data_IF_100999916454
#
_entry.id   IF_100999916454
#
_cell.length_a   1.000
_cell.length_b   1.000
_cell.length_c   1.000
_cell.angle_alpha   90.00
_cell.angle_beta   90.00
_cell.angle_gamma   90.00
#
_symmetry.space_group_name_H-M   'P 1'
#
loop_
_entity.id
_entity.type
_entity.pdbx_description
1 polymer ?
#
# COMPACT_ATOMS: atom_id res chain seq x y z
N UNK A 1 37.58 -97.40 15.64
CA UNK A 1 37.63 -96.03 15.55
C UNK A 1 37.33 -95.42 14.23
N UNK A 2 36.32 -95.12 14.29
CA UNK A 2 35.97 -93.04 14.75
C UNK A 2 34.54 -93.02 14.53
N UNK A 3 33.05 -92.49 15.32
CA UNK A 3 33.36 -91.04 15.20
C UNK A 3 31.83 -90.91 14.91
N UNK A 4 31.11 -91.00 15.23
CA UNK A 4 29.65 -90.81 14.84
C UNK A 4 29.53 -89.22 15.24
N UNK A 5 29.13 -88.26 14.08
CA UNK A 5 28.89 -86.92 14.59
C UNK A 5 27.38 -86.45 15.05
N UNK A 6 27.37 -85.44 16.04
CA UNK A 6 25.85 -85.59 16.31
C UNK A 6 25.59 -84.51 15.43
N UNK A 7 24.01 -84.69 15.16
CA UNK A 7 23.49 -83.40 14.69
C UNK A 7 23.36 -82.17 15.54
N UNK A 8 23.55 -81.21 15.14
CA UNK A 8 23.30 -79.96 15.98
C UNK A 8 21.52 -79.74 15.37
N UNK A 9 20.92 -80.03 17.15
CA UNK A 9 19.45 -78.98 16.68
C UNK A 9 19.65 -78.30 16.55
N UNK A 10 19.16 -77.23 15.64
CA UNK A 10 19.05 -75.98 15.64
C UNK A 10 17.81 -75.39 16.21
N UNK A 11 18.32 -74.86 17.52
CA UNK A 11 16.93 -74.71 18.27
C UNK A 11 16.04 -73.62 17.10
N UNK A 12 14.84 -73.76 17.11
CA UNK A 12 13.91 -72.76 16.25
C UNK A 12 14.00 -71.74 17.23
N UNK A 13 14.85 -70.61 17.22
CA UNK A 13 13.99 -69.58 18.05
C UNK A 13 12.99 -69.30 17.72
N UNK A 14 11.60 -69.29 18.55
CA UNK A 14 10.34 -68.96 18.18
C UNK A 14 10.12 -67.76 18.34
N UNK A 15 10.10 -67.37 17.39
CA UNK A 15 9.58 -66.07 17.24
C UNK A 15 8.04 -65.74 18.16
N UNK A 16 8.51 -64.93 19.14
CA UNK A 16 7.16 -64.39 19.87
C UNK A 16 6.12 -63.92 19.16
N UNK A 17 5.19 -63.84 18.83
CA UNK A 17 4.31 -63.26 18.22
C UNK A 17 3.63 -62.13 18.78
N UNK A 18 3.13 -61.06 18.30
CA UNK A 18 3.12 -59.66 19.19
C UNK A 18 1.63 -59.81 19.52
N UNK A 19 1.61 -59.55 20.57
CA UNK A 19 -0.25 -59.53 21.09
C UNK A 19 -0.70 -58.28 20.58
N UNK A 20 -2.44 -58.36 21.09
CA UNK A 20 -3.29 -57.67 20.10
C UNK A 20 -2.71 -56.20 20.81
N UNK A 21 -2.61 -56.13 22.70
CA UNK A 21 -2.47 -55.12 22.99
C UNK A 21 -0.80 -54.15 22.79
N UNK A 22 0.15 -55.37 21.94
CA UNK A 22 1.16 -54.77 22.14
C UNK A 22 0.63 -53.97 20.41
N UNK A 23 -0.18 -54.46 19.37
CA UNK A 23 -0.17 -53.52 18.47
C UNK A 23 -0.68 -52.58 18.80
N UNK A 24 -1.88 -52.53 19.63
CA UNK A 24 -2.87 -51.05 19.85
C UNK A 24 -1.85 -50.48 20.26
N UNK A 25 -1.18 -50.44 21.07
CA UNK A 25 0.06 -49.59 22.10
C UNK A 25 0.80 -48.70 20.92
N UNK A 26 1.01 -49.46 20.15
CA UNK A 26 1.92 -49.04 18.79
C UNK A 26 1.27 -48.16 18.18
N UNK A 27 -0.06 -48.68 17.59
CA UNK A 27 -0.45 -47.76 16.53
C UNK A 27 -0.49 -46.64 17.55
N UNK A 28 -1.47 -46.49 18.65
CA UNK A 28 -1.63 -45.38 19.01
C UNK A 28 -0.89 -44.13 19.63
N UNK A 29 0.64 -44.82 20.09
CA UNK A 29 1.57 -43.98 19.74
C UNK A 29 2.25 -43.24 18.35
N UNK A 30 2.09 -44.09 17.33
CA UNK A 30 2.39 -43.31 16.20
C UNK A 30 1.37 -42.42 15.95
N UNK A 31 -0.11 -43.03 15.83
CA UNK A 31 -0.99 -41.81 15.65
C UNK A 31 -0.62 -40.37 16.51
N UNK A 32 -0.08 -40.72 18.16
CA UNK A 32 0.36 -39.37 18.41
C UNK A 32 0.93 -38.63 17.97
N UNK A 33 2.32 -39.08 17.73
CA UNK A 33 3.47 -38.79 17.19
C UNK A 33 3.30 -38.28 15.83
N UNK A 34 2.04 -38.47 14.95
CA UNK A 34 1.70 -38.08 13.69
C UNK A 34 1.04 -36.95 13.90
N UNK A 35 0.34 -37.00 14.64
CA UNK A 35 -0.55 -35.67 15.04
C UNK A 35 0.55 -34.36 15.21
N UNK A 36 1.12 -34.68 16.39
CA UNK A 36 2.10 -33.58 16.45
C UNK A 36 3.46 -33.42 15.88
N UNK A 37 3.62 -34.10 14.88
CA UNK A 37 4.91 -34.28 13.55
C UNK A 37 3.77 -32.88 12.67
N UNK A 38 2.59 -33.32 12.49
CA UNK A 38 1.86 -32.48 11.35
C UNK A 38 1.71 -31.12 11.57
N UNK A 39 1.44 -30.70 13.43
CA UNK A 39 1.24 -29.85 13.14
C UNK A 39 2.61 -28.47 13.52
N UNK A 40 3.27 -29.15 14.13
CA UNK A 40 4.85 -28.89 13.75
C UNK A 40 5.72 -28.61 12.60
N UNK A 41 4.98 -29.35 11.44
CA UNK A 41 5.52 -29.19 10.11
C UNK A 41 4.71 -27.39 9.67
N UNK A 42 3.57 -27.49 9.97
CA UNK A 42 2.77 -26.58 9.44
C UNK A 42 3.22 -25.23 10.01
N UNK A 43 3.52 -25.69 11.15
CA UNK A 43 3.86 -24.16 11.46
C UNK A 43 6.00 -23.52 11.33
N UNK A 44 6.23 -24.83 11.10
CA UNK A 44 7.90 -24.23 10.49
C UNK A 44 7.53 -24.00 9.09
N UNK A 45 6.87 -25.04 8.44
CA UNK A 45 6.37 -24.13 7.01
C UNK A 45 6.10 -22.33 6.79
N UNK A 46 5.29 -22.11 7.48
CA UNK A 46 4.75 -20.65 7.82
C UNK A 46 5.67 -19.67 7.60
N UNK A 47 6.31 -20.11 9.40
CA UNK A 47 7.83 -19.26 9.26
C UNK A 47 8.96 -19.13 8.48
N UNK A 48 9.16 -20.57 8.27
CA UNK A 48 10.02 -20.06 6.62
C UNK A 48 9.50 -19.26 5.34
N UNK A 49 8.48 -19.48 5.09
CA UNK A 49 7.79 -18.55 4.10
C UNK A 49 7.39 -17.21 4.65
N UNK A 50 7.27 -17.15 5.59
CA UNK A 50 6.87 -15.43 6.08
C UNK A 50 8.83 -15.08 6.20
N UNK A 51 9.71 -15.67 6.59
CA UNK A 51 11.17 -15.26 6.59
C UNK A 51 12.16 -15.25 5.25
N UNK A 52 11.28 -15.81 4.02
CA UNK A 52 11.48 -15.82 3.18
C UNK A 52 10.92 -14.77 2.49
N UNK A 53 9.86 -13.93 2.57
CA UNK A 53 8.91 -13.01 2.13
C UNK A 53 10.15 -11.91 2.49
N UNK A 54 10.31 -11.83 3.89
CA UNK A 54 10.55 -10.50 4.67
C UNK A 54 11.96 -10.10 4.14
N UNK A 55 12.71 -11.12 3.34
CA UNK A 55 14.38 -11.36 2.74
C UNK A 55 13.70 -10.97 1.13
N UNK A 56 12.67 -11.30 0.59
CA UNK A 56 12.68 -11.07 -0.25
C UNK A 56 12.14 -9.06 -0.47
N UNK A 57 11.55 -8.66 0.55
CA UNK A 57 10.74 -7.49 0.70
C UNK A 57 12.19 -6.36 0.98
N UNK A 58 13.26 -6.77 1.80
CA UNK A 58 14.31 -6.06 1.79
C UNK A 58 14.98 -5.74 0.45
N UNK A 59 15.24 -7.38 -0.28
CA UNK A 59 15.71 -7.59 -1.44
C UNK A 59 15.52 -6.26 -2.30
N UNK A 60 14.03 -6.25 -2.48
CA UNK A 60 13.66 -5.42 -3.26
C UNK A 60 13.74 -4.07 -3.23
N UNK A 61 13.79 -3.38 -1.80
CA UNK A 61 13.79 -2.39 -1.52
C UNK A 61 15.46 -1.87 -1.71
N UNK A 62 15.96 -3.16 -1.69
CA UNK A 62 17.29 -2.50 -1.85
C UNK A 62 17.46 -2.37 -3.33
N UNK A 63 17.13 -3.07 -3.89
CA UNK A 63 17.07 -3.27 -5.67
C UNK A 63 16.80 -1.71 -5.99
N UNK A 64 15.24 -1.21 -5.47
CA UNK A 64 14.42 0.13 -5.77
C UNK A 64 15.69 1.33 -5.46
N UNK A 65 16.38 1.00 -4.15
CA UNK A 65 17.34 1.94 -3.81
C UNK A 65 18.75 2.08 -4.80
N UNK A 66 19.07 1.25 -5.01
CA UNK A 66 19.94 0.81 -6.55
C UNK A 66 20.04 1.27 -7.63
N UNK A 67 18.71 1.12 -8.06
CA UNK A 67 18.35 1.58 -9.11
C UNK A 67 17.89 3.15 -9.17
N UNK A 68 17.54 4.07 -8.01
CA UNK A 68 17.43 5.19 -8.26
C UNK A 68 18.84 6.31 -8.08
N UNK A 69 19.76 5.20 -7.15
CA UNK A 69 20.94 5.75 -7.55
C UNK A 69 21.67 5.85 -8.44
N UNK A 70 21.63 4.42 -9.41
CA UNK A 70 22.07 4.23 -10.83
C UNK A 70 21.30 4.85 -12.06
N UNK A 71 20.08 5.41 -11.98
CA UNK A 71 19.77 6.13 -12.69
C UNK A 71 19.68 7.43 -12.49
N UNK A 72 20.18 8.42 -11.74
CA UNK A 72 19.87 9.40 -10.81
C UNK A 72 18.82 9.96 -10.41
N UNK A 73 17.80 9.01 -10.73
CA UNK A 73 16.19 9.73 -10.86
C UNK A 73 15.49 9.22 -9.57
N UNK A 74 14.60 9.25 -8.66
CA UNK A 74 13.42 8.73 -8.12
C UNK A 74 13.04 7.01 -8.71
N UNK A 75 13.78 6.16 -7.79
CA UNK A 75 12.93 4.99 -8.40
C UNK A 75 12.40 4.27 -6.78
N UNK A 76 11.11 3.52 -6.54
CA UNK A 76 10.98 2.76 -5.22
C UNK A 76 10.23 1.87 -5.38
N UNK A 77 9.22 1.14 -4.25
CA UNK A 77 8.69 -0.13 -4.78
C UNK A 77 7.12 0.46 -3.97
N UNK A 78 5.99 0.39 -4.61
CA UNK A 78 4.77 0.18 -4.35
C UNK A 78 4.53 -1.12 -3.84
N UNK A 79 3.80 -1.26 -2.79
CA UNK A 79 2.86 -2.54 -2.17
C UNK A 79 1.44 -2.38 -3.16
N UNK A 80 1.32 -3.87 -3.10
CA UNK A 80 -0.12 -3.86 -4.31
C UNK A 80 -1.13 -4.56 -3.34
N UNK A 81 -2.33 -3.96 -2.55
CA UNK A 81 -3.02 -4.79 -2.09
C UNK A 81 -4.03 -5.78 -2.39
N UNK A 82 -4.47 -6.34 -1.16
CA UNK A 82 -5.57 -8.26 -2.22
C UNK A 82 -6.75 -7.00 -2.53
N UNK A 83 -6.86 -7.36 -3.61
CA UNK A 83 -8.19 -6.97 -4.03
C UNK A 83 -9.81 -7.16 -3.29
N UNK A 84 -9.98 -7.86 -2.60
CA UNK A 84 -10.62 -8.63 -1.82
C UNK A 84 -10.55 -8.04 -0.38
N UNK A 85 -9.29 -7.03 -0.11
CA UNK A 85 -8.55 -6.71 1.21
C UNK A 85 -8.02 -5.97 1.77
N UNK A 86 -8.52 -4.53 1.27
CA UNK A 86 -7.88 -3.52 1.20
C UNK A 86 -6.50 -3.41 2.58
N UNK A 87 -6.89 -4.25 3.83
CA UNK A 87 -6.27 -3.85 5.17
C UNK A 87 -4.83 -4.86 4.74
N UNK A 88 -4.56 -6.01 3.88
CA UNK A 88 -3.89 -6.65 3.22
C UNK A 88 -3.16 -6.13 1.57
N UNK A 89 -1.55 -6.28 2.18
CA UNK A 89 -1.02 -6.25 1.25
C UNK A 89 0.01 -7.87 0.34
N UNK A 90 -0.29 -7.98 -0.89
CA UNK A 90 -0.02 -9.31 -0.99
C UNK A 90 1.13 -9.48 -1.95
N UNK A 91 1.64 -8.20 -2.63
CA UNK A 91 2.80 -7.99 -3.45
C UNK A 91 3.69 -6.87 -3.52
N UNK A 92 4.03 -6.37 -4.44
CA UNK A 92 5.10 -5.17 -4.54
C UNK A 92 5.61 -5.09 -6.23
N UNK A 93 5.77 -3.82 -6.42
CA UNK A 93 6.38 -3.71 -7.89
C UNK A 93 6.79 -2.52 -7.72
N UNK A 94 8.04 -2.47 -8.66
CA UNK A 94 8.75 -1.02 -8.62
C UNK A 94 8.31 -0.38 -9.50
N UNK A 95 8.44 0.98 -9.06
CA UNK A 95 7.82 2.08 -9.24
C UNK A 95 9.45 3.28 -9.56
N UNK A 96 8.78 4.16 -10.74
CA UNK A 96 9.47 5.83 -11.15
C UNK A 96 8.69 6.77 -10.48
N UNK A 97 9.62 8.07 -10.56
CA UNK A 97 9.35 9.28 -9.98
C UNK A 97 8.04 9.52 -10.69
N UNK A 98 7.27 10.11 -9.40
CA UNK A 98 6.66 11.12 -10.23
C UNK A 98 6.92 12.01 -11.16
N UNK A 99 6.16 11.81 -12.45
CA UNK A 99 6.65 12.53 -13.98
C UNK A 99 5.88 14.19 -13.61
N UNK A 100 6.60 15.52 -13.90
CA UNK A 100 6.02 16.87 -13.84
C UNK A 100 4.89 17.03 -14.93
N UNK A 101 3.90 16.73 -14.88
CA UNK A 101 2.87 16.97 -15.76
C UNK A 101 2.75 18.75 -16.16
N UNK A 102 2.89 18.96 -17.33
CA UNK A 102 2.91 20.62 -17.08
C UNK A 102 2.32 20.84 -18.60
N UNK A 103 1.08 20.41 -19.27
CA UNK A 103 0.27 20.26 -20.64
C UNK A 103 -0.72 21.24 -19.90
N UNK A 104 -0.65 22.85 -20.93
CA UNK A 104 -1.93 23.57 -20.98
C UNK A 104 -1.28 24.65 -20.27
N UNK A 105 -2.28 25.45 -19.63
CA UNK A 105 -2.17 26.83 -18.98
C UNK A 105 -3.34 26.48 -17.78
N UNK A 106 -2.91 27.18 -16.17
CA UNK A 106 -3.93 27.59 -15.66
C UNK A 106 -4.50 28.78 -14.91
N UNK A 107 -5.47 28.78 -15.09
CA UNK A 107 -6.44 30.18 -14.36
C UNK A 107 -6.59 30.14 -12.77
N UNK A 108 -6.39 30.54 -11.88
CA UNK A 108 -7.25 30.67 -10.76
C UNK A 108 -8.21 31.06 -11.06
N UNK A 109 -9.35 30.83 -10.24
CA UNK A 109 -10.58 31.03 -10.62
C UNK A 109 -10.79 32.42 -8.81
N UNK A 110 -10.95 34.04 -9.38
CA UNK A 110 -11.02 34.84 -8.19
C UNK A 110 -12.91 34.75 -8.05
N UNK A 111 -13.70 34.47 -8.89
CA UNK A 111 -15.58 34.49 -8.70
C UNK A 111 -15.79 33.21 -8.26
N UNK A 112 -15.47 33.97 -6.93
CA UNK A 112 -17.13 33.21 -5.79
C UNK A 112 -17.26 31.55 -5.87
N UNK A 113 -16.12 30.71 -6.04
CA UNK A 113 -16.74 29.46 -5.79
C UNK A 113 -17.20 29.23 -3.89
N UNK A 114 -18.58 29.22 -3.33
CA UNK A 114 -18.76 29.29 -2.41
C UNK A 114 -19.71 27.67 -2.38
N UNK A 115 -19.49 26.81 -1.23
CA UNK A 115 -20.27 25.83 -0.84
C UNK A 115 -20.50 26.58 0.10
N UNK A 116 -22.13 26.10 0.01
CA UNK A 116 -23.39 26.24 1.30
C UNK A 116 -23.32 25.27 1.92
N UNK A 117 -22.12 24.85 2.88
CA UNK A 117 -22.20 23.35 3.12
C UNK A 117 -23.61 23.59 4.01
N UNK A 118 -24.00 24.09 5.15
CA UNK A 118 -25.16 23.67 5.51
C UNK A 118 -26.86 23.32 4.67
N UNK A 119 -26.75 23.65 3.64
CA UNK A 119 -27.86 23.65 2.67
C UNK A 119 -29.02 24.70 3.32
N UNK A 120 -28.80 25.89 3.93
CA UNK A 120 -29.41 27.25 4.42
C UNK A 120 -29.95 27.70 3.09
N UNK A 121 -29.37 28.02 2.03
CA UNK A 121 -29.82 28.89 0.99
C UNK A 121 -29.39 30.36 1.46
N UNK A 122 -28.67 30.76 2.23
CA UNK A 122 -28.80 32.16 2.88
C UNK A 122 -27.78 33.29 2.36
N UNK A 123 -27.64 34.13 2.98
CA UNK A 123 -26.77 34.98 2.67
C UNK A 123 -25.32 35.15 3.89
N UNK A 124 -24.56 34.20 2.76
CA UNK A 124 -22.79 34.41 3.64
C UNK A 124 -22.84 34.47 5.32
N UNK A 125 -22.74 33.12 6.01
CA UNK A 125 -22.31 33.27 7.18
C UNK A 125 -21.44 32.67 7.33
N UNK A 126 -20.76 32.35 9.29
CA UNK A 126 -19.55 31.52 9.31
C UNK A 126 -19.92 30.41 9.10
N UNK A 127 -21.14 29.64 8.19
CA UNK A 127 -20.49 28.31 7.96
C UNK A 127 -20.49 28.21 6.82
N UNK A 128 -20.14 28.71 6.25
CA UNK A 128 -19.85 28.63 4.61
C UNK A 128 -18.89 28.60 4.18
N UNK A 129 -17.72 27.66 3.34
CA UNK A 129 -17.25 27.90 3.03
C UNK A 129 -16.48 28.68 1.75
N UNK A 130 -15.55 29.96 1.90
CA UNK A 130 -14.71 30.91 1.32
C UNK A 130 -13.85 29.78 1.01
N UNK A 131 -13.97 29.53 -0.87
CA UNK A 131 -12.91 28.88 -1.96
C UNK A 131 -12.54 30.07 -2.54
N UNK A 132 -12.80 31.08 -2.29
CA UNK A 132 -12.37 32.71 -3.20
C UNK A 132 -10.48 32.33 -3.45
N UNK A 133 -10.57 32.16 -4.70
CA UNK A 133 -8.84 31.81 -4.70
C UNK A 133 -8.49 30.55 -4.57
N UNK A 134 -9.11 30.07 -4.04
CA UNK A 134 -8.52 28.35 -3.72
C UNK A 134 -9.42 27.25 -5.31
N UNK A 135 -9.92 27.71 -6.48
CA UNK A 135 -9.98 26.98 -7.09
C UNK A 135 -9.34 27.49 -8.72
N UNK A 136 -8.70 26.09 -8.94
CA UNK A 136 -7.82 26.26 -10.53
C UNK A 136 -8.25 25.65 -11.15
N UNK A 137 -8.56 26.43 -12.42
CA UNK A 137 -8.98 25.93 -14.07
C UNK A 137 -8.25 25.86 -14.60
N UNK A 138 -8.13 24.56 -15.21
CA UNK A 138 -6.77 23.93 -16.09
C UNK A 138 -7.59 24.46 -17.34
N UNK A 139 -6.65 25.38 -18.47
CA UNK A 139 -7.49 25.64 -20.10
C UNK A 139 -6.22 25.17 -20.97
N UNK A 140 -6.45 25.43 -22.47
CA UNK A 140 -5.56 25.02 -23.24
C UNK A 140 -5.10 23.94 -23.51
N UNK A 141 -5.47 22.53 -23.12
CA UNK A 141 -5.05 21.35 -23.06
C UNK A 141 -5.36 20.08 -23.54
N UNK A 142 -5.21 19.06 -24.04
CA UNK A 142 -5.41 17.99 -24.65
C UNK A 142 -5.65 17.25 -23.39
N UNK A 143 -5.58 16.71 -22.31
CA UNK A 143 -5.45 15.91 -21.85
C UNK A 143 -6.34 16.56 -20.06
N UNK A 144 -7.41 16.93 -19.84
CA UNK A 144 -7.72 17.17 -18.70
C UNK A 144 -7.51 16.53 -17.79
N UNK A 145 -7.20 17.05 -16.64
CA UNK A 145 -7.35 16.51 -15.10
C UNK A 145 -7.56 15.47 -14.49
N UNK A 146 -8.85 15.38 -15.07
CA UNK A 146 -10.09 14.18 -14.90
C UNK A 146 -9.66 13.17 -15.89
N UNK A 147 -8.90 12.95 -16.53
CA UNK A 147 -8.61 11.71 -16.95
C UNK A 147 -7.18 11.18 -16.21
N UNK A 148 -6.32 12.24 -15.57
CA UNK A 148 -5.04 11.49 -14.80
C UNK A 148 -5.57 11.54 -13.92
N UNK A 149 -6.50 11.86 -13.08
CA UNK A 149 -6.83 11.46 -11.52
C UNK A 149 -7.73 9.92 -11.89
N UNK A 150 -9.01 9.78 -13.34
CA UNK A 150 -9.03 8.10 -13.27
C UNK A 150 -8.01 7.29 -13.78
N UNK A 151 -7.34 7.70 -14.13
CA UNK A 151 -5.90 6.76 -14.29
C UNK A 151 -5.17 6.48 -12.95
N UNK A 152 -5.64 7.32 -11.98
CA UNK A 152 -4.49 7.62 -10.87
C UNK A 152 -3.77 8.27 -10.57
N UNK A 153 -2.99 8.84 -11.78
CA UNK A 153 -2.17 9.94 -12.16
C UNK A 153 -2.14 11.26 -11.25
N UNK A 154 -2.93 11.10 -10.31
CA UNK A 154 -2.99 12.64 -9.29
C UNK A 154 -4.47 12.41 -8.59
N UNK A 155 -4.29 12.63 -7.19
CA UNK A 155 -5.57 12.81 -6.37
C UNK A 155 -5.30 13.58 -4.87
N UNK A 156 -7.06 13.62 -4.50
CA UNK A 156 -6.41 14.61 -3.52
C UNK A 156 -5.26 14.40 -2.88
N UNK A 157 -4.19 15.04 -2.87
CA UNK A 157 -2.87 15.21 -1.85
C UNK A 157 -2.08 15.30 -2.54
N UNK A 158 -2.00 15.60 -4.05
CA UNK A 158 -0.96 16.02 -5.22
C UNK A 158 -0.83 16.82 -5.22
N UNK A 159 0.60 17.52 -5.28
CA UNK A 159 0.97 19.08 -5.34
C UNK A 159 0.58 19.61 -6.96
N UNK A 160 0.69 20.62 -7.16
CA UNK A 160 0.89 21.57 -8.26
C UNK A 160 1.52 23.02 -7.84
N UNK A 161 1.83 23.07 -8.65
CA UNK A 161 3.43 24.51 -9.05
C UNK A 161 2.49 25.25 -9.44
N UNK A 162 2.30 26.80 -9.25
CA UNK A 162 1.38 27.69 -9.95
C UNK A 162 2.55 29.09 -9.25
N UNK A 163 2.52 30.35 -10.53
CA UNK A 163 3.49 29.53 -11.65
C UNK A 163 4.11 28.54 -11.48
N UNK A 164 4.46 27.67 -13.05
CA UNK A 164 5.52 26.77 -12.76
C UNK A 164 7.18 27.44 -12.81
N UNK A 165 8.30 27.05 -11.69
CA UNK A 165 9.22 27.22 -11.50
C UNK A 165 9.51 28.60 -10.20
N UNK A 166 8.21 28.73 -9.66
CA UNK A 166 8.57 29.92 -8.44
C UNK A 166 8.56 29.14 -7.33
N UNK A 167 8.77 28.19 -7.29
CA UNK A 167 8.89 27.45 -5.61
C UNK A 167 7.28 27.61 -5.12
N UNK A 168 6.44 28.53 -5.61
CA UNK A 168 5.18 28.43 -4.96
C UNK A 168 4.52 26.91 -4.89
N UNK A 169 4.20 26.03 -4.24
CA UNK A 169 3.75 24.75 -4.32
C UNK A 169 2.30 24.65 -3.50
N UNK A 170 1.16 23.91 -4.09
CA UNK A 170 0.03 23.95 -3.51
C UNK A 170 -0.36 22.09 -3.20
N UNK A 171 -1.42 22.16 -2.35
CA UNK A 171 -2.00 20.50 -2.65
C UNK A 171 -3.33 20.72 -3.07
N UNK A 172 -3.79 19.80 -3.68
CA UNK A 172 -4.75 19.21 -4.08
C UNK A 172 -6.09 19.11 -3.16
N UNK A 173 -6.95 19.17 -2.91
CA UNK A 173 -8.29 18.83 -1.66
C UNK A 173 -9.05 18.08 -2.24
N UNK A 174 -9.01 18.28 -3.58
CA UNK A 174 -10.11 17.80 -4.37
C UNK A 174 -10.42 17.07 -5.55
N UNK A 175 -11.14 16.21 -6.06
CA UNK A 175 -11.28 15.45 -7.24
C UNK A 175 -11.89 16.41 -8.65
N UNK A 176 -11.19 16.23 -9.44
CA UNK A 176 -10.92 17.15 -10.66
C UNK A 176 -12.45 16.92 -10.99
N UNK A 177 -13.28 18.31 -11.41
CA UNK A 177 -14.37 18.10 -11.96
C UNK A 177 -14.38 18.54 -13.29
N UNK A 178 -14.90 18.33 -14.48
CA UNK A 178 -14.83 18.96 -15.87
C UNK A 178 -15.94 20.35 -15.43
N UNK A 179 -15.90 21.74 -16.04
CA UNK A 179 -16.51 22.45 -15.48
C UNK A 179 -16.56 23.34 -17.50
N UNK A 180 -17.29 23.94 -16.75
CA UNK A 180 -18.05 24.31 -18.77
C UNK A 180 -17.97 26.19 -18.78
N UNK A 181 -17.27 26.45 -17.35
CA UNK A 181 -17.31 28.09 -17.04
C UNK A 181 -16.87 28.99 -18.55
N UNK A 182 -17.88 30.06 -18.69
CA UNK A 182 -18.29 30.28 -20.22
C UNK A 182 -17.45 31.65 -20.80
N UNK A 183 -17.82 31.42 -21.69
CA UNK A 183 -17.66 32.77 -23.02
C UNK A 183 -15.91 33.28 -23.42
N UNK A 184 -14.92 32.33 -23.39
CA UNK A 184 -14.33 32.46 -24.78
C UNK A 184 -14.40 31.60 -25.48
N UNK A 185 -14.69 31.96 -27.13
CA UNK A 185 -15.64 31.47 -27.76
C UNK A 185 -14.23 29.76 -27.86
N UNK A 186 -15.56 28.86 -28.37
CA UNK A 186 -15.35 27.23 -28.09
C UNK A 186 -14.95 26.58 -26.96
N UNK A 187 -16.10 25.64 -27.51
CA UNK A 187 -16.53 24.39 -26.46
C UNK A 187 -15.72 23.17 -25.72
N UNK A 188 -14.16 24.44 -24.92
CA UNK A 188 -13.52 23.25 -24.28
C UNK A 188 -14.20 23.27 -22.86
N UNK A 189 -13.71 21.97 -22.93
CA UNK A 189 -13.83 21.12 -21.41
C UNK A 189 -12.65 21.64 -20.38
N UNK A 190 -13.26 22.34 -19.53
CA UNK A 190 -12.02 22.55 -18.79
C UNK A 190 -12.34 21.98 -17.72
N UNK A 191 -11.22 21.38 -16.99
CA UNK A 191 -10.89 20.48 -15.24
C UNK A 191 -10.68 21.62 -14.69
N UNK A 192 -10.96 21.67 -13.38
CA UNK A 192 -11.35 22.21 -12.12
C UNK A 192 -10.69 21.57 -10.80
N UNK A 193 -9.88 21.94 -9.83
CA UNK A 193 -9.32 21.44 -8.68
C UNK A 193 -9.67 22.59 -7.86
N UNK A 194 -9.98 22.01 -6.46
CA UNK A 194 -9.52 22.92 -5.38
C UNK A 194 -7.96 22.84 -4.73
N UNK A 195 -7.88 24.06 -3.89
CA UNK A 195 -5.96 23.98 -3.32
C UNK A 195 -6.58 23.81 -1.77
N UNK A 196 -5.11 23.35 -0.78
CA UNK A 196 -5.40 23.72 0.61
C UNK A 196 -5.36 25.06 0.75
N UNK A 197 -4.59 26.38 -0.05
CA UNK A 197 -4.75 27.29 0.20
C UNK A 197 -4.95 28.26 -1.04
N UNK A 198 -5.12 29.58 -0.67
CA UNK A 198 -5.69 30.24 -1.91
C UNK A 198 -4.01 30.69 -3.00
N UNK A 199 -3.92 30.83 -4.21
CA UNK A 199 -2.93 30.97 -5.12
C UNK A 199 -2.93 32.31 -5.42
N UNK A 200 -2.10 33.01 -4.61
CA UNK A 200 -1.49 34.01 -4.51
C UNK A 200 -1.35 35.11 -5.42
N UNK A 201 -1.00 34.36 -6.34
CA UNK A 201 0.29 34.85 -7.29
C UNK A 201 -1.05 35.31 -9.03
N UNK A 202 -2.07 34.87 -8.42
CA UNK A 202 -3.15 34.87 -9.63
C UNK A 202 -4.61 36.23 -9.06
N UNK A 203 -4.22 36.89 -8.26
CA UNK A 203 -5.05 37.64 -7.17
C UNK A 203 -5.50 38.82 -8.56
N UNK A 204 -6.55 38.22 -9.63
CA UNK A 204 -7.16 39.10 -10.20
C UNK A 204 -7.83 38.37 -11.83
N UNK A 205 -7.56 36.47 -11.75
CA UNK A 205 -8.80 36.12 -11.99
C UNK A 205 -8.97 35.55 -13.14
N UNK A 206 -7.60 35.91 -14.23
CA UNK A 206 -8.02 35.97 -15.72
C UNK A 206 -6.44 35.58 -16.02
N UNK A 207 -5.55 36.11 -15.45
CA UNK A 207 -3.99 35.52 -15.82
C UNK A 207 -3.74 33.81 -16.10
N UNK A 208 -3.41 33.57 -17.18
CA UNK A 208 -3.07 32.71 -17.66
C UNK A 208 -1.40 32.22 -17.44
N UNK A 209 -1.43 31.22 -16.78
CA UNK A 209 -0.01 31.39 -16.20
C UNK A 209 0.38 28.94 -16.47
N UNK A 210 1.76 29.37 -16.82
CA UNK A 210 2.36 27.94 -16.60
C UNK A 210 1.95 26.90 -15.14
N UNK A 211 1.75 26.18 -15.34
CA UNK A 211 2.01 25.01 -13.75
C UNK A 211 2.62 23.71 -13.95
N UNK A 212 3.17 23.18 -13.06
CA UNK A 212 3.85 22.01 -12.84
C UNK A 212 2.74 21.43 -11.80
N UNK A 213 2.31 20.18 -12.11
CA UNK A 213 1.78 18.88 -11.61
C UNK A 213 2.68 17.55 -11.63
N UNK A 214 3.06 17.48 -10.06
CA UNK A 214 3.51 16.14 -9.53
C UNK A 214 2.68 15.14 -9.71
N UNK A 215 3.01 14.38 -10.42
CA UNK A 215 1.77 13.23 -10.92
C UNK A 215 2.43 12.17 -9.90
N UNK A 216 1.57 11.20 -9.67
CA UNK A 216 1.83 10.45 -8.69
C UNK A 216 3.00 9.30 -9.17
N UNK A 217 3.52 8.50 -8.30
CA UNK A 217 5.00 7.44 -9.14
C UNK A 217 3.77 6.43 -9.86
N UNK A 218 4.43 6.16 -11.11
CA UNK A 218 3.75 5.35 -11.79
C UNK A 218 4.69 3.90 -11.98
N UNK A 219 4.35 2.64 -12.29
CA UNK A 219 4.87 1.56 -12.40
C UNK A 219 5.97 1.55 -13.66
N UNK A 220 7.12 1.17 -13.70
CA UNK A 220 8.14 1.29 -14.30
C UNK A 220 7.67 0.09 -15.69
N UNK A 221 7.81 0.94 -16.81
CA UNK A 221 7.91 0.06 -18.67
C UNK A 221 8.18 -1.18 -18.12
N UNK A 222 7.52 -2.50 -18.07
CA UNK A 222 7.85 -3.88 -18.31
C UNK A 222 8.18 -4.18 -17.03
N UNK A 223 7.97 -3.54 -16.08
CA UNK A 223 7.78 -4.47 -14.51
C UNK A 223 6.59 -5.15 -14.23
N UNK A 224 6.82 -6.32 -14.48
CA UNK A 224 6.05 -7.11 -13.61
C UNK A 224 5.68 -7.24 -11.34
N UNK A 225 4.58 -7.27 -11.00
CA UNK A 225 4.06 -7.69 -9.78
C UNK A 225 5.23 -8.82 -9.40
N UNK A 226 5.57 -8.63 -8.63
CA UNK A 226 6.04 -9.64 -7.89
C UNK A 226 5.30 -10.09 -6.55
N UNK A 227 4.53 -10.79 -6.65
CA UNK A 227 3.43 -11.49 -5.54
C UNK A 227 4.35 -12.24 -4.18
N UNK A 228 3.50 -12.27 -3.14
CA UNK A 228 4.41 -12.88 -2.15
C UNK A 228 3.50 -14.41 -2.11
N UNK A 229 4.61 -15.22 -1.21
CA UNK A 229 4.07 -16.61 -1.19
C UNK A 229 2.53 -16.56 -1.00
N UNK A 230 1.86 -17.66 -1.40
CA UNK A 230 0.31 -17.91 -1.06
C UNK A 230 0.22 -18.01 0.88
N UNK A 231 -0.65 -16.85 1.31
CA UNK A 231 -0.66 -17.72 2.64
C UNK A 231 0.56 -16.20 3.44
N UNK A 232 1.03 -15.57 2.34
CA UNK A 232 1.94 -14.13 3.61
C UNK A 232 1.48 -13.25 3.03
N UNK A 233 1.11 -12.46 3.91
CA UNK A 233 0.12 -11.10 3.98
C UNK A 233 1.50 -9.86 4.74
N UNK A 234 1.24 -8.76 3.57
CA UNK A 234 1.68 -7.49 4.62
C UNK A 234 0.42 -7.10 5.60
N UNK A 235 0.30 -7.37 6.69
CA UNK A 235 -1.19 -7.01 7.62
C UNK A 235 -0.93 -5.36 7.88
N UNK A 236 -1.79 -4.66 7.29
CA UNK A 236 -1.58 -2.90 7.26
C UNK A 236 -1.92 -2.14 8.54
N UNK A 237 -2.55 -2.98 9.29
CA UNK A 237 -3.48 -2.66 10.14
C UNK A 237 -2.43 -2.78 11.82
N UNK A 238 -1.58 -3.89 11.25
CA UNK A 238 -0.41 -4.47 12.29
C UNK A 238 0.60 -3.47 11.87
N UNK A 239 1.07 -2.77 10.62
CA UNK A 239 2.28 -1.94 10.40
C UNK A 239 1.95 -0.88 10.90
N UNK A 240 3.59 -0.15 11.11
CA UNK A 240 3.64 1.41 11.33
C UNK A 240 3.99 1.72 9.67
N UNK A 241 2.88 2.35 9.40
CA UNK A 241 2.92 2.92 7.96
C UNK A 241 2.02 4.09 7.51
N UNK A 242 2.63 5.61 6.91
CA UNK A 242 2.17 6.69 7.31
C UNK A 242 0.46 6.48 7.03
N UNK A 243 0.23 7.98 8.33
CA UNK A 243 -0.99 8.01 8.65
C UNK A 243 -2.07 8.58 7.11
N UNK A 244 -1.17 9.12 5.99
CA UNK A 244 -1.97 9.66 4.76
C UNK A 244 -2.28 8.06 3.75
N UNK A 245 -1.38 7.05 4.33
CA UNK A 245 -1.98 5.89 3.52
C UNK A 245 -3.03 5.06 4.20
N UNK A 246 -3.26 5.28 5.91
CA UNK A 246 -4.32 5.09 6.10
C UNK A 246 -5.65 5.56 5.98
N UNK A 247 -6.91 4.33 6.29
CA UNK A 247 -8.26 5.16 5.85
C UNK A 247 -8.70 5.91 6.88
N UNK A 248 -9.49 7.24 6.59
CA UNK A 248 -10.07 8.49 7.66
C UNK A 248 -11.09 7.60 8.48
N UNK A 249 -11.43 6.40 8.38
CA UNK A 249 -12.37 5.75 9.21
C UNK A 249 -12.40 4.28 9.26
N UNK A 250 -12.39 3.65 10.60
CA UNK A 250 -12.44 2.25 10.66
C UNK A 250 -13.10 1.33 10.04
N UNK A 251 -13.66 1.65 9.07
CA UNK A 251 -14.32 0.56 8.08
C UNK A 251 -13.79 1.35 6.33
N UNK A 252 -12.67 2.02 6.73
CA UNK A 252 -12.17 2.89 5.02
C UNK A 252 -11.44 1.57 4.20
N UNK A 253 -11.26 1.99 3.24
CA UNK A 253 -9.99 1.51 2.51
C UNK A 253 -8.56 1.83 2.39
N UNK A 254 -7.78 1.34 2.62
CA UNK A 254 -6.41 1.78 2.55
C UNK A 254 -6.36 2.32 1.05
N UNK A 255 -4.88 3.37 0.89
CA UNK A 255 -4.96 3.85 -0.46
C UNK A 255 -4.47 2.54 -1.23
N UNK A 256 -4.16 2.69 -2.47
CA UNK A 256 -3.44 2.00 -3.40
C UNK A 256 -1.84 2.74 -3.92
N UNK A 257 -2.08 3.72 -3.04
CA UNK A 257 -0.44 4.38 -3.41
C UNK A 257 0.46 4.30 -1.90
N UNK A 258 0.91 3.54 -1.39
CA UNK A 258 1.49 3.08 -0.66
C UNK A 258 3.01 3.01 -1.37
N UNK A 259 3.38 4.19 -1.64
CA UNK A 259 5.01 4.08 -2.46
C UNK A 259 6.30 4.07 -1.17
N UNK A 260 7.28 3.19 -1.22
CA UNK A 260 8.29 3.66 -0.32
C UNK A 260 9.17 4.23 -1.71
N UNK A 261 9.45 5.79 -1.98
CA UNK A 261 10.14 6.12 -3.00
C UNK A 261 12.07 6.64 -2.45
N UNK A 262 13.09 6.16 -3.26
CA UNK A 262 14.36 6.67 -3.18
C UNK A 262 14.40 7.44 -3.87
N UNK A 263 15.30 8.46 -3.36
CA UNK A 263 15.82 9.90 -4.27
C UNK A 263 17.15 9.44 -4.84
N UNK A 264 17.92 9.78 -5.59
CA UNK A 264 18.85 9.68 -6.27
C UNK A 264 20.46 9.19 -5.36
N UNK A 265 19.82 10.40 -4.18
CA UNK A 265 20.96 9.88 -3.17
C UNK A 265 20.92 9.01 -2.46
N UNK A 266 19.41 8.14 -2.54
CA UNK A 266 19.08 6.66 -1.57
C UNK A 266 18.48 6.73 -0.67
N UNK A 267 18.59 8.14 -0.07
CA UNK A 267 17.48 8.45 0.88
C UNK A 267 15.88 8.29 0.60
N UNK A 268 15.25 7.87 1.91
CA UNK A 268 13.93 7.77 1.43
C UNK A 268 13.15 9.20 1.10
N UNK A 269 12.04 9.22 0.35
CA UNK A 269 11.22 10.51 0.12
C UNK A 269 9.79 10.82 -0.22
N UNK A 270 9.41 11.38 -0.34
CA UNK A 270 7.73 11.10 0.17
C UNK A 270 7.28 11.17 1.12
N UNK A 271 5.94 10.44 1.20
CA UNK A 271 5.13 10.37 2.15
C UNK A 271 6.01 9.40 3.41
N UNK A 272 6.44 8.17 3.14
CA UNK A 272 7.08 7.61 3.39
C UNK A 272 8.39 8.21 4.36
N UNK A 273 8.20 8.85 4.08
CA UNK A 273 9.70 9.51 5.06
C UNK A 273 9.23 10.34 5.78
N UNK A 274 8.20 10.82 6.64
CA UNK A 274 7.50 11.77 7.73
C UNK A 274 7.45 10.80 8.89
N UNK A 275 7.63 9.34 8.94
CA UNK A 275 7.61 8.34 10.19
C UNK A 275 9.21 8.33 10.79
N UNK A 276 9.88 8.41 9.86
CA UNK A 276 11.37 8.56 10.36
C UNK A 276 11.54 7.13 10.01
N UNK A 277 10.97 5.82 10.97
CA UNK A 277 10.72 4.32 10.38
C UNK A 277 9.56 3.66 10.13
N UNK A 278 9.53 2.73 8.85
CA UNK A 278 8.63 2.18 8.77
C UNK A 278 8.49 0.94 9.09
N UNK A 279 7.69 0.37 9.53
CA UNK A 279 7.98 -0.98 10.36
C UNK A 279 6.17 -1.84 9.33
N UNK A 280 6.86 -2.90 8.06
CA UNK A 280 6.03 -3.96 8.39
C UNK A 280 5.61 -5.03 8.76
N UNK A 281 4.68 -5.25 8.99
CA UNK A 281 4.04 -6.33 10.00
C UNK A 281 4.07 -7.69 8.62
N UNK A 282 4.57 -8.61 8.42
CA UNK A 282 4.37 -9.71 7.58
C UNK A 282 3.75 -10.95 8.77
N UNK A 283 2.97 -11.17 7.80
CA UNK A 283 2.03 -12.52 9.11
C UNK A 283 1.24 -13.82 8.00
N UNK A 284 1.47 -14.78 8.45
CA UNK A 284 0.48 -15.70 7.93
C UNK A 284 -1.14 -15.31 7.43
N UNK A 285 -1.67 -15.21 6.47
CA UNK A 285 -3.03 -14.84 6.39
C UNK A 285 -4.07 -14.89 7.34
N UNK A 286 -4.04 -16.60 7.45
CA UNK A 286 -4.78 -16.91 8.51
C UNK A 286 -4.58 -16.55 9.61
N UNK A 287 -3.68 -16.20 10.19
CA UNK A 287 -3.24 -15.18 11.57
C UNK A 287 -3.84 -13.42 10.88
N UNK A 288 -3.36 -13.30 10.11
CA UNK A 288 -3.81 -11.71 9.82
C UNK A 288 -5.34 -11.64 10.10
N UNK A 289 -5.94 -12.08 9.65
CA UNK A 289 -7.70 -12.04 9.25
C UNK A 289 -8.15 -12.58 11.19
N UNK A 290 -7.69 -13.62 11.57
CA UNK A 290 -7.95 -13.69 12.97
C UNK A 290 -8.20 -12.55 14.30
N UNK A 291 -6.68 -11.74 13.65
CA UNK A 291 -5.91 -10.75 14.55
C UNK A 291 -7.29 -9.40 14.25
N UNK A 292 -7.87 -9.27 13.57
CA UNK A 292 -8.54 -8.02 13.12
C UNK A 292 -9.80 -8.40 14.24
N UNK A 293 -10.57 -9.81 13.75
CA UNK A 293 -11.18 -10.12 14.79
C UNK A 293 -11.54 -10.27 16.45
N UNK A 294 -10.18 -10.16 16.99
CA UNK A 294 -9.53 -10.67 18.47
C UNK A 294 -9.48 -9.38 18.86
N UNK A 295 -8.62 -8.47 18.46
CA UNK A 295 -8.02 -7.37 18.64
C UNK A 295 -8.55 -5.97 18.57
N UNK A 296 -9.54 -6.11 17.34
CA UNK A 296 -10.04 -4.60 17.46
C UNK A 296 -9.70 -3.55 16.90
N UNK A 297 -8.21 -3.63 16.26
CA UNK A 297 -6.96 -2.69 15.97
C UNK A 297 -7.87 -1.79 14.68
N UNK A 298 -8.14 -0.32 15.01
CA UNK A 298 -8.22 0.37 14.24
C UNK A 298 -7.72 0.70 13.26
N UNK A 299 -7.75 0.42 11.60
CA UNK A 299 -7.29 0.93 10.46
C UNK A 299 -6.81 2.21 10.20
N UNK A 300 -7.63 3.08 10.91
CA UNK A 300 -6.99 4.77 11.40
C UNK A 300 -6.41 4.84 12.49
N UNK A 301 -5.47 4.31 13.43
CA UNK A 301 -5.37 4.52 14.25
C UNK A 301 -3.47 4.28 13.92
N UNK A 302 -2.81 5.12 14.48
CA UNK A 302 -1.20 4.76 14.01
C UNK A 302 -0.72 4.20 15.70
N UNK A 303 -1.55 4.48 16.38
CA UNK A 303 -1.26 3.95 18.06
C UNK A 303 -0.79 2.10 17.86
N UNK A 304 0.46 1.74 17.77
CA UNK A 304 0.86 0.41 17.78
C UNK A 304 -0.13 -0.25 18.98
N UNK A 305 -0.75 -1.05 18.64
CA UNK A 305 -1.33 -2.35 19.83
C UNK A 305 -0.04 -3.27 19.83
N UNK A 306 0.57 -3.45 21.40
CA UNK A 306 1.46 -4.18 21.72
C UNK A 306 1.51 -5.80 21.18
N UNK A 307 2.10 -6.00 20.47
CA UNK A 307 2.03 -7.18 19.72
C UNK A 307 1.88 -8.57 20.82
N UNK A 308 0.52 -8.96 20.58
CA UNK A 308 0.12 -10.72 21.46
C UNK A 308 -0.04 -11.33 20.20
N UNK A 309 1.04 -12.33 20.28
CA UNK A 309 0.91 -13.76 19.16
C UNK A 309 -0.36 -14.39 19.65
N UNK A 310 -1.16 -14.44 18.57
CA UNK A 310 -2.28 -15.28 18.59
C UNK A 310 -1.71 -16.86 19.50
N UNK A 311 -0.97 -17.15 19.20
CA UNK A 311 -0.55 -18.43 20.19
C UNK A 311 0.05 -18.21 21.65
N UNK A 312 -1.01 -17.14 22.12
CA UNK A 312 -0.87 -17.48 23.87
C UNK A 312 -2.28 -18.73 23.81
N UNK A 313 -1.30 -19.25 24.70
CA UNK A 313 -2.28 -20.64 25.04
C UNK A 313 -3.19 -20.43 25.97
#
# INVERSE_FOLDING_TARGET
MHGRQPLRRAGQRRSRGFTLIELLVVVGIILLLTVMTLVSVNFTLSADRIKGTARQVQSYLAGARDRAIYNRSPRGVRFLLDPNNTHLATGMIYIGAAEVFAEGVVTCDTQYARIDQNGDGDTFDGADVDLTGRTVVLVDTTLPWLTLFNRGFMGPGSRIQIPKDTGAWYRITSRPVNTTRGTMSGGEVHSAIQLDRPCRDLAGGTARVSYALELNSTVLPGEEPVLFPQGVVVDLDGSQVPPIWRPSTFTGTYTGQMDILFSSRGVVIGDAASLGQIHLLLADLGDAEKWQQITGRNASDSTLIPFVPANNP
#
